data_IF_126399000466
#
_entry.id   IF_126399000466
#
_cell.length_a   1.000
_cell.length_b   1.000
_cell.length_c   1.000
_cell.angle_alpha   90.00
_cell.angle_beta   90.00
_cell.angle_gamma   90.00
#
_symmetry.space_group_name_H-M   'P 1'
#
loop_
_entity.id
_entity.type
_entity.pdbx_description
1 polymer ?
#
# COMPACT_ATOMS: atom_id res chain seq x y z
N UNK A 1 -48.93 42.14 -29.38
CA UNK A 1 -48.75 40.77 -29.20
C UNK A 1 -47.49 40.60 -29.60
N UNK A 2 -46.83 39.58 -29.71
CA UNK A 2 -45.31 38.81 -29.62
C UNK A 2 -44.66 39.30 -28.34
N UNK A 3 -44.35 39.09 -27.04
CA UNK A 3 -44.18 37.79 -26.81
C UNK A 3 -42.76 37.66 -26.27
N UNK A 4 -42.30 37.81 -24.90
CA UNK A 4 -40.81 37.63 -24.38
C UNK A 4 -40.28 36.21 -24.89
N UNK A 5 -38.98 36.14 -25.18
CA UNK A 5 -38.45 34.79 -25.12
C UNK A 5 -37.20 35.49 -24.50
N UNK A 6 -37.34 34.73 -23.01
CA UNK A 6 -36.37 34.24 -22.05
C UNK A 6 -36.17 33.13 -22.14
N UNK A 7 -34.29 33.27 -22.79
CA UNK A 7 -33.54 32.35 -22.85
C UNK A 7 -32.81 31.79 -21.46
N UNK A 8 -33.47 30.75 -20.64
CA UNK A 8 -32.48 30.45 -19.60
C UNK A 8 -31.74 29.01 -20.14
N UNK A 9 -30.01 30.03 -19.95
CA UNK A 9 -29.45 28.49 -20.08
C UNK A 9 -29.13 27.75 -18.97
N UNK A 10 -29.65 26.70 -18.44
CA UNK A 10 -29.21 25.98 -17.12
C UNK A 10 -27.86 25.05 -17.70
N UNK A 11 -27.55 25.80 -16.96
CA UNK A 11 -25.59 25.00 -17.30
C UNK A 11 -26.05 23.78 -16.06
N UNK A 12 -25.77 22.47 -16.25
CA UNK A 12 -26.58 21.87 -15.85
C UNK A 12 -24.75 21.09 -15.31
N UNK A 13 -23.73 21.02 -14.18
CA UNK A 13 -23.41 20.50 -13.87
C UNK A 13 -22.79 19.26 -13.30
N UNK A 14 -22.84 18.28 -14.38
CA UNK A 14 -22.38 17.04 -13.71
C UNK A 14 -21.59 16.98 -12.87
N UNK A 15 -21.83 16.40 -11.63
CA UNK A 15 -20.38 16.32 -10.82
C UNK A 15 -20.63 15.12 -11.24
N UNK A 16 -19.62 14.34 -11.90
CA UNK A 16 -19.54 13.07 -12.04
C UNK A 16 -18.52 12.64 -10.48
N UNK A 17 -19.37 12.11 -9.42
CA UNK A 17 -18.79 11.75 -8.23
C UNK A 17 -18.11 10.52 -8.83
N UNK A 18 -17.18 9.64 -9.36
CA UNK A 18 -16.41 8.55 -9.82
C UNK A 18 -15.99 8.03 -7.95
N UNK A 19 -16.90 7.72 -7.11
CA UNK A 19 -16.77 6.89 -6.23
C UNK A 19 -16.45 5.66 -6.42
N UNK A 20 -14.19 5.78 -6.78
CA UNK A 20 -13.63 5.15 -6.48
C UNK A 20 -13.75 4.33 -4.79
N UNK A 21 -14.14 3.32 -5.08
CA UNK A 21 -14.31 2.53 -3.99
C UNK A 21 -13.29 1.81 -3.31
N UNK A 22 -12.62 2.42 -2.50
CA UNK A 22 -11.63 1.95 -1.84
C UNK A 22 -11.53 0.71 -0.83
N UNK A 23 -12.51 0.39 -0.10
CA UNK A 23 -13.05 -0.78 0.56
C UNK A 23 -12.26 -1.58 0.89
N UNK A 24 -12.09 -2.39 -0.60
CA UNK A 24 -11.29 -3.48 -0.60
C UNK A 24 -9.65 -3.23 -0.75
N UNK A 25 -9.37 -1.81 -0.78
CA UNK A 25 -7.99 -1.91 -0.68
C UNK A 25 -7.71 -1.59 0.78
N UNK A 26 -8.56 -1.60 2.00
CA UNK A 26 -8.24 -1.43 3.39
C UNK A 26 -9.72 -1.67 4.07
N UNK A 27 -8.70 -2.27 5.31
CA UNK A 27 -9.75 -3.24 6.47
C UNK A 27 -10.18 -1.73 7.50
N UNK A 28 -9.89 -0.47 7.22
CA UNK A 28 -10.25 0.80 8.15
C UNK A 28 -10.28 1.68 7.28
N UNK A 29 -11.05 2.70 7.93
CA UNK A 29 -10.41 4.35 6.87
C UNK A 29 -9.68 5.38 6.50
N UNK A 30 -8.49 4.93 8.25
CA UNK A 30 -7.03 4.99 7.63
C UNK A 30 -6.65 4.64 6.29
N UNK A 31 -6.87 2.71 6.58
CA UNK A 31 -6.15 2.03 5.17
C UNK A 31 -6.68 2.67 4.17
N UNK A 32 -8.30 3.27 3.71
CA UNK A 32 -8.71 3.26 2.71
C UNK A 32 -8.13 4.99 2.47
N UNK A 33 -7.72 5.26 2.78
CA UNK A 33 -7.35 7.09 2.78
C UNK A 33 -5.53 6.66 2.52
N UNK A 34 -5.17 6.04 3.04
CA UNK A 34 -3.83 5.46 2.58
C UNK A 34 -3.76 5.01 0.92
N UNK A 35 -5.04 4.21 0.81
CA UNK A 35 -5.08 3.47 -0.75
C UNK A 35 -5.41 4.67 -1.45
N UNK A 36 -6.48 5.56 -0.80
CA UNK A 36 -6.51 6.80 -2.16
C UNK A 36 -5.05 7.81 -2.43
N UNK A 37 -4.34 7.93 -1.38
CA UNK A 37 -2.87 8.65 -2.00
C UNK A 37 -2.18 8.25 -2.69
N UNK A 38 -1.85 6.81 -2.23
CA UNK A 38 -1.11 6.30 -3.34
C UNK A 38 -1.44 5.72 -4.74
N UNK A 39 -2.76 6.00 -5.22
CA UNK A 39 -3.37 5.24 -6.09
C UNK A 39 -3.42 6.87 -7.42
N UNK A 40 -4.26 7.77 -6.41
CA UNK A 40 -4.03 9.16 -6.78
C UNK A 40 -2.75 10.36 -7.33
N UNK A 41 -1.76 9.80 -6.43
CA UNK A 41 -0.26 10.31 -6.41
C UNK A 41 -0.14 10.60 -8.29
N UNK A 42 0.31 12.00 -8.06
CA UNK A 42 0.39 11.93 -9.54
C UNK A 42 2.15 11.93 -10.10
N UNK A 43 2.87 11.50 -8.87
CA UNK A 43 3.75 10.68 -9.70
C UNK A 43 3.64 9.09 -9.92
N UNK A 44 2.83 8.71 -9.71
CA UNK A 44 2.04 7.30 -9.84
C UNK A 44 2.73 6.69 -11.20
N UNK A 45 3.35 5.89 -11.38
CA UNK A 45 3.60 5.56 -12.54
C UNK A 45 2.61 4.44 -13.72
N UNK A 46 1.83 3.58 -12.35
CA UNK A 46 0.66 2.55 -13.23
C UNK A 46 -0.46 3.18 -13.49
N UNK A 47 -1.12 3.06 -14.77
CA UNK A 47 -2.14 4.00 -15.53
C UNK A 47 -3.48 3.32 -14.52
N UNK A 48 -2.86 1.59 -13.73
CA UNK A 48 -4.40 1.22 -12.94
C UNK A 48 -4.09 0.88 -11.87
N UNK A 49 -4.43 1.07 -10.70
CA UNK A 49 -4.30 -0.09 -9.79
C UNK A 49 -5.56 -0.62 -9.05
N UNK A 50 -6.17 -1.84 -8.46
CA UNK A 50 -7.03 -2.09 -8.18
C UNK A 50 -7.24 -2.56 -7.31
N UNK A 51 -8.44 -2.16 -6.23
CA UNK A 51 -8.20 -3.22 -5.13
C UNK A 51 -8.48 -4.52 -4.75
N UNK A 52 -7.50 -4.69 -3.96
CA UNK A 52 -7.79 -6.58 -3.70
C UNK A 52 -8.29 -6.80 -2.11
N UNK A 53 -8.77 -7.10 -1.94
CA UNK A 53 -9.28 -7.47 -0.59
C UNK A 53 -8.85 -8.80 0.22
N UNK A 54 -8.26 -9.75 -0.63
CA UNK A 54 -7.67 -10.81 -0.09
C UNK A 54 -5.88 -9.88 0.69
N UNK A 55 -5.71 -9.12 -0.38
CA UNK A 55 -3.76 -8.59 0.23
C UNK A 55 -4.76 -7.65 1.03
N UNK A 56 -6.03 -6.96 1.27
CA UNK A 56 -5.99 -5.92 2.86
C UNK A 56 -5.88 -6.88 3.85
N UNK A 57 -6.53 -8.11 3.86
CA UNK A 57 -6.43 -9.16 5.22
C UNK A 57 -5.38 -9.95 5.32
N UNK A 58 -4.00 -9.53 4.49
CA UNK A 58 -2.79 -10.21 4.61
C UNK A 58 -2.20 -9.40 5.13
N UNK A 59 -2.05 -8.00 4.74
CA UNK A 59 -1.82 -6.89 5.38
C UNK A 59 -2.63 -6.76 7.02
N UNK A 60 -3.42 -7.27 7.09
CA UNK A 60 -3.83 -7.43 8.69
C UNK A 60 -3.29 -8.25 9.44
N UNK A 61 -2.70 -9.80 8.82
CA UNK A 61 -2.40 -10.74 9.36
C UNK A 61 -1.11 -10.34 9.37
N UNK A 62 -0.24 -9.88 8.88
CA UNK A 62 1.04 -8.80 8.66
C UNK A 62 1.26 -7.90 10.47
N UNK A 63 0.47 -6.70 10.02
CA UNK A 63 0.27 -5.68 11.00
C UNK A 63 -0.14 -6.69 12.66
N UNK A 64 -0.72 -7.44 12.93
CA UNK A 64 -0.84 -8.55 14.01
C UNK A 64 0.25 -8.79 14.50
N UNK A 65 0.93 -9.39 13.51
CA UNK A 65 2.57 -10.24 13.55
C UNK A 65 3.21 -9.41 14.42
N UNK A 66 3.64 -7.95 13.55
CA UNK A 66 4.35 -7.02 13.91
C UNK A 66 3.75 -6.29 15.61
N UNK A 67 2.72 -5.92 15.20
CA UNK A 67 1.70 -6.23 17.38
C UNK A 67 2.49 -6.56 18.41
N UNK A 68 1.92 -8.43 17.93
CA UNK A 68 2.34 -9.40 18.83
C UNK A 68 3.63 -9.33 19.66
N UNK A 69 4.86 -9.04 18.29
CA UNK A 69 6.25 -9.14 18.52
C UNK A 69 6.42 -7.45 18.88
N UNK A 70 5.59 -6.36 18.74
CA UNK A 70 6.42 -4.99 19.11
C UNK A 70 7.47 -5.18 18.13
N UNK A 71 7.65 -5.42 16.90
CA UNK A 71 8.15 -4.83 15.94
C UNK A 71 7.86 -4.67 14.63
N UNK A 72 8.34 -3.61 14.23
CA UNK A 72 8.41 -3.21 12.41
C UNK A 72 9.36 -4.04 11.64
N UNK A 73 9.16 -5.73 11.33
CA UNK A 73 10.23 -5.95 10.20
C UNK A 73 9.29 -6.72 9.19
N UNK A 74 10.07 -6.93 7.91
CA UNK A 74 9.90 -7.31 6.70
C UNK A 74 9.59 -8.83 6.69
N UNK A 75 10.33 -9.97 7.68
CA UNK A 75 10.74 -11.15 7.40
C UNK A 75 9.89 -11.71 9.02
N UNK A 76 9.05 -11.36 9.65
CA UNK A 76 8.35 -11.40 11.02
C UNK A 76 7.57 -12.89 10.15
N UNK A 77 7.40 -14.06 10.80
CA UNK A 77 6.66 -15.42 10.05
C UNK A 77 7.09 -15.59 8.66
N UNK A 78 8.10 -15.33 8.48
CA UNK A 78 8.32 -15.82 6.57
C UNK A 78 8.78 -14.36 5.80
N UNK A 79 9.12 -14.65 4.88
CA UNK A 79 9.29 -13.43 3.60
C UNK A 79 7.80 -12.82 3.29
N UNK A 80 7.92 -12.08 2.80
CA UNK A 80 6.81 -11.31 2.41
C UNK A 80 6.01 -12.18 1.22
N UNK A 81 6.71 -12.33 0.58
CA UNK A 81 6.22 -13.09 -0.79
C UNK A 81 5.83 -14.73 -0.32
N UNK A 82 6.51 -14.82 1.01
CA UNK A 82 6.11 -16.14 1.42
C UNK A 82 4.76 -15.81 2.36
N UNK A 83 4.66 -15.10 2.98
CA UNK A 83 3.40 -14.80 3.59
C UNK A 83 1.95 -14.93 2.55
N UNK A 84 1.68 -13.83 1.47
CA UNK A 84 1.23 -13.74 0.20
C UNK A 84 1.02 -15.29 -0.52
N UNK A 85 1.98 -16.34 -0.91
CA UNK A 85 1.78 -17.75 -0.90
C UNK A 85 0.74 -18.66 -0.16
N UNK A 86 1.55 -18.42 1.20
CA UNK A 86 0.88 -18.85 1.95
C UNK A 86 -0.76 -18.98 2.67
N UNK A 87 -0.96 -18.11 2.21
CA UNK A 87 -2.26 -17.14 2.67
C UNK A 87 -3.25 -17.07 0.94
N UNK A 88 -2.76 -18.69 0.59
CA UNK A 88 -3.61 -18.82 -1.47
C UNK A 88 -3.83 -16.90 -2.13
N UNK A 89 -3.15 -16.38 -1.81
CA UNK A 89 -2.29 -15.68 -2.87
C UNK A 89 -1.57 -15.58 -4.22
N UNK A 90 -1.95 -15.82 -5.13
CA UNK A 90 -1.02 -16.19 -6.29
C UNK A 90 0.27 -15.16 -6.67
N UNK A 91 1.28 -15.40 -6.43
CA UNK A 91 2.23 -14.46 -7.01
C UNK A 91 2.64 -15.42 -7.86
N UNK A 92 3.02 -14.20 -9.16
CA UNK A 92 3.92 -14.27 -10.84
C UNK A 92 4.84 -15.39 -9.93
N UNK A 93 5.40 -16.40 -11.34
CA UNK A 93 6.25 -17.66 -10.58
C UNK A 93 7.74 -16.92 -10.30
N UNK A 94 8.13 -16.03 -11.64
CA UNK A 94 9.18 -14.70 -11.43
C UNK A 94 9.72 -14.12 -10.30
N UNK A 95 8.44 -14.10 -8.89
CA UNK A 95 8.57 -13.42 -7.75
C UNK A 95 9.60 -13.95 -7.02
N UNK A 96 10.71 -13.67 -6.24
CA UNK A 96 11.38 -14.22 -5.20
C UNK A 96 10.68 -15.23 -4.70
N UNK A 97 11.30 -16.65 -4.26
CA UNK A 97 11.01 -17.21 -2.96
C UNK A 97 11.63 -17.77 -1.72
N UNK A 98 13.01 -17.37 -2.33
CA UNK A 98 13.98 -17.30 -1.10
C UNK A 98 13.34 -16.73 0.76
N UNK A 99 13.81 -16.58 1.18
CA UNK A 99 13.50 -16.23 2.81
C UNK A 99 13.12 -15.18 3.31
N UNK A 100 14.08 -14.20 2.23
CA UNK A 100 14.18 -12.31 2.16
C UNK A 100 13.76 -12.11 1.39
N UNK A 101 12.96 -12.88 0.54
CA UNK A 101 12.01 -11.82 -0.51
C UNK A 101 10.93 -10.89 -0.39
N UNK A 102 11.11 -9.79 -0.53
CA UNK A 102 10.25 -8.54 -0.65
C UNK A 102 10.02 -7.73 -1.76
N UNK A 103 9.24 -8.36 -2.84
CA UNK A 103 9.11 -7.86 -4.20
C UNK A 103 7.39 -6.62 -3.68
N UNK A 104 6.19 -7.32 -2.82
CA UNK A 104 5.56 -6.65 -2.26
C UNK A 104 4.91 -5.63 -0.95
N UNK A 105 5.73 -5.68 -0.22
CA UNK A 105 5.65 -5.17 1.01
C UNK A 105 6.22 -3.97 1.53
N UNK A 106 5.47 -3.09 1.56
CA UNK A 106 6.13 -1.42 2.56
C UNK A 106 5.55 -1.89 3.93
N UNK A 107 5.87 -1.44 4.95
CA UNK A 107 5.78 -1.31 6.39
C UNK A 107 6.27 -0.16 6.55
N UNK A 108 5.43 0.74 7.73
CA UNK A 108 6.17 1.71 9.08
C UNK A 108 5.23 1.13 10.32
N UNK A 109 5.68 1.71 10.99
CA UNK A 109 5.38 1.90 12.40
C UNK A 109 5.70 3.46 13.28
N UNK A 110 4.83 4.09 14.04
CA UNK A 110 4.97 5.38 14.96
C UNK A 110 4.13 6.40 14.26
N UNK A 111 3.68 6.44 12.97
CA UNK A 111 2.39 7.24 12.44
C UNK A 111 1.48 7.58 12.36
N UNK A 112 1.21 8.56 12.76
CA UNK A 112 -0.83 8.79 13.11
C UNK A 112 -1.64 8.15 12.20
N UNK A 113 -0.95 9.13 11.11
CA UNK A 113 -1.98 9.82 9.82
C UNK A 113 -1.81 9.27 8.78
N UNK A 114 -2.31 8.90 7.37
CA UNK A 114 -2.16 8.56 6.27
C UNK A 114 -1.25 9.32 5.76
N UNK A 115 -1.27 10.65 5.80
CA UNK A 115 -0.63 11.58 5.11
C UNK A 115 1.02 11.30 5.37
N UNK A 116 0.75 11.76 7.17
CA UNK A 116 2.06 11.05 7.44
C UNK A 116 3.13 9.75 7.16
N UNK A 117 2.27 8.77 7.23
CA UNK A 117 2.92 7.43 6.59
C UNK A 117 3.13 7.77 5.13
N UNK A 118 2.33 8.57 4.34
CA UNK A 118 2.66 8.05 2.86
C UNK A 118 3.90 9.35 2.70
N UNK A 119 3.64 10.12 3.33
CA UNK A 119 5.52 11.24 3.23
C UNK A 119 6.58 10.40 3.33
N UNK A 120 6.35 9.83 4.35
CA UNK A 120 7.85 8.88 5.06
C UNK A 120 7.82 7.45 4.23
N UNK A 121 6.89 6.96 3.45
CA UNK A 121 7.36 5.91 2.48
C UNK A 121 7.49 7.10 1.06
N UNK A 122 7.29 8.41 0.94
CA UNK A 122 7.78 8.68 -0.32
C UNK A 122 9.60 8.83 -0.58
N UNK A 123 9.69 9.84 1.15
CA UNK A 123 10.86 10.68 1.70
C UNK A 123 11.95 9.08 1.84
N UNK A 124 11.54 7.57 1.09
CA UNK A 124 12.78 6.78 1.69
C UNK A 124 12.71 5.75 0.14
N UNK A 125 13.79 5.81 -0.35
CA UNK A 125 13.98 5.45 -1.79
C UNK A 125 13.69 4.17 -2.10
N UNK A 126 13.82 3.42 -1.40
CA UNK A 126 13.20 1.77 -1.96
C UNK A 126 11.72 1.66 -1.49
N UNK A 127 11.01 2.50 -0.89
CA UNK A 127 9.71 2.05 -0.26
C UNK A 127 9.00 3.39 -1.79
N UNK A 128 9.57 4.05 -2.15
CA UNK A 128 9.03 5.61 -3.07
C UNK A 128 8.74 4.77 -3.97
N UNK A 129 9.93 4.30 -5.21
CA UNK A 129 10.37 3.54 -5.96
C UNK A 129 9.53 1.83 -6.12
N UNK A 130 9.19 1.28 -4.79
CA UNK A 130 8.05 0.28 -4.94
C UNK A 130 6.46 0.85 -5.23
N UNK A 131 6.61 1.96 -4.26
CA UNK A 131 5.01 2.23 -4.12
C UNK A 131 4.37 3.23 -5.44
N UNK A 132 5.57 4.36 -6.07
CA UNK A 132 5.17 4.60 -7.23
C UNK A 132 5.45 3.91 -8.26
N UNK A 133 6.34 3.10 -8.21
CA UNK A 133 6.34 2.09 -9.20
C UNK A 133 7.64 2.93 -10.42
N UNK A 134 8.35 3.53 -9.99
CA UNK A 134 9.75 3.60 -10.78
C UNK A 134 10.45 2.69 -10.97
N UNK A 135 10.69 1.78 -10.88
CA UNK A 135 11.10 0.81 -11.51
C UNK A 135 10.76 -0.26 -12.25
N UNK A 136 10.73 -0.37 -13.28
CA UNK A 136 10.11 -1.58 -14.19
C UNK A 136 9.27 -2.50 -13.86
N UNK A 137 9.75 -3.35 -12.81
CA UNK A 137 9.16 -4.36 -12.29
C UNK A 137 8.29 -4.07 -11.37
N UNK A 138 8.38 -3.06 -10.89
CA UNK A 138 7.03 -2.67 -9.89
C UNK A 138 5.97 -1.75 -10.41
N UNK A 139 6.16 -0.82 -12.09
CA UNK A 139 5.59 -0.55 -13.00
C UNK A 139 4.37 -1.39 -13.51
N UNK A 140 4.86 -2.93 -13.30
CA UNK A 140 3.89 -3.84 -13.38
C UNK A 140 2.66 -4.46 -12.39
N UNK A 141 2.68 -4.30 -11.29
CA UNK A 141 2.29 -4.29 -10.28
C UNK A 141 0.73 -3.66 -9.98
N UNK A 142 -0.49 -4.34 -10.36
CA UNK A 142 -1.52 -3.37 -10.40
C UNK A 142 -2.64 -4.17 -8.93
N UNK A 143 -2.13 -4.47 -8.04
CA UNK A 143 -3.42 -4.58 -7.06
C UNK A 143 -2.42 -4.26 -5.93
N UNK A 144 -3.75 -4.33 -4.67
CA UNK A 144 -3.26 -2.85 -3.53
C UNK A 144 -4.28 -3.69 -2.16
N UNK A 145 -3.26 -3.78 -1.48
CA UNK A 145 -4.48 -3.89 -0.19
C UNK A 145 -3.33 -3.84 1.06
N UNK A 146 -4.01 -3.01 1.90
CA UNK A 146 -3.27 -2.43 3.14
C UNK A 146 -3.91 -2.30 4.74
N UNK A 147 -3.05 -2.69 5.82
CA UNK A 147 -3.70 -2.75 6.88
C UNK A 147 -3.10 -1.46 7.54
N UNK A 148 -4.13 -0.81 8.79
CA UNK A 148 -3.50 -0.48 9.45
C UNK A 148 -3.73 -0.77 11.03
N UNK A 149 -3.39 -1.15 12.53
CA UNK A 149 -3.69 -1.45 13.50
C UNK A 149 -2.84 -0.21 14.21
N UNK A 150 -3.38 0.34 15.49
CA UNK A 150 -3.39 1.29 16.59
C UNK A 150 -3.27 0.67 18.10
N UNK A 151 -2.29 0.76 18.81
CA UNK A 151 -2.48 0.03 19.90
C UNK A 151 -1.64 0.56 21.00
N UNK A 152 -1.97 1.80 21.73
CA UNK A 152 -1.27 2.79 22.65
C UNK A 152 -0.02 1.87 23.53
N UNK A 153 -0.70 0.68 24.11
CA UNK A 153 0.25 -0.34 25.21
C UNK A 153 1.56 -0.50 24.53
N UNK A 154 1.58 -0.72 22.78
CA UNK A 154 2.49 -1.47 22.09
C UNK A 154 4.36 -0.80 21.80
N UNK A 155 4.73 -1.17 21.26
CA UNK A 155 6.28 -0.08 21.50
C UNK A 155 6.13 0.66 20.59
N UNK A 156 5.41 0.62 19.25
CA UNK A 156 5.21 1.61 17.81
C UNK A 156 3.83 2.16 18.10
N UNK A 157 3.33 1.89 19.10
CA UNK A 157 1.69 2.23 18.54
C UNK A 157 0.66 2.05 17.34
N UNK A 158 1.39 2.64 16.08
CA UNK A 158 0.87 2.30 15.04
C UNK A 158 1.35 1.33 14.37
N UNK A 159 0.76 0.59 13.38
CA UNK A 159 1.52 -0.37 12.40
C UNK A 159 0.87 -0.07 11.03
N UNK A 160 1.65 0.01 10.14
CA UNK A 160 1.20 -0.08 8.67
C UNK A 160 1.63 -0.90 7.84
N UNK A 161 0.85 -1.43 7.51
CA UNK A 161 1.36 -2.83 6.32
C UNK A 161 0.49 -2.72 4.98
N UNK A 162 1.39 -2.18 3.47
CA UNK A 162 1.30 -2.26 2.54
C UNK A 162 1.56 -3.50 1.56
N UNK A 163 0.66 -3.84 0.93
CA UNK A 163 1.00 -4.93 -0.46
C UNK A 163 0.70 -4.14 -1.48
N UNK A 164 1.34 -4.34 -2.50
CA UNK A 164 1.18 -3.76 -3.90
C UNK A 164 2.08 -4.97 -4.98
N UNK A 165 1.34 -5.61 -5.09
CA UNK A 165 1.89 -7.08 -6.49
C UNK A 165 1.32 -6.94 -7.81
N UNK A 166 1.67 -7.71 -8.83
CA UNK A 166 0.71 -7.98 -9.90
C UNK A 166 0.22 -8.96 -9.46
N UNK A 167 -1.10 -8.35 -10.35
CA UNK A 167 -2.61 -9.70 -9.96
C UNK A 167 -1.83 -10.91 -10.62
N UNK A 168 -2.63 -11.91 -10.58
CA UNK A 168 -2.11 -12.94 -11.06
C UNK A 168 -3.23 -13.05 -12.47
N UNK A 169 -2.33 -13.51 -13.50
CA UNK A 169 -2.76 -13.96 -14.65
C UNK A 169 -2.37 -15.41 -15.34
N UNK A 170 -3.32 -15.82 -15.93
CA UNK A 170 -3.17 -17.10 -16.54
C UNK A 170 -2.01 -16.80 -17.95
N UNK A 171 -0.38 -18.07 -17.72
CA UNK A 171 0.56 -17.76 -18.42
C UNK A 171 1.13 -16.21 -18.24
N UNK A 172 1.36 -15.54 -17.24
CA UNK A 172 1.79 -14.72 -17.29
C UNK A 172 3.55 -14.73 -16.85
N UNK A 173 4.24 -13.48 -18.20
CA UNK A 173 5.22 -13.70 -18.30
C UNK A 173 5.78 -12.05 -17.92
N UNK A 174 7.58 -12.46 -17.31
CA UNK A 174 8.16 -11.43 -17.29
C UNK A 174 9.16 -10.80 -18.29
N UNK A 175 8.26 -9.69 -19.13
CA UNK A 175 8.90 -9.53 -20.23
C UNK A 175 10.32 -8.49 -20.15
N UNK A 176 10.66 -8.09 -19.48
CA UNK A 176 12.21 -7.37 -18.80
C UNK A 176 13.25 -8.35 -18.17
N UNK A 177 14.56 -8.01 -17.85
CA UNK A 177 15.47 -8.93 -17.34
C UNK A 177 14.91 -9.39 -15.96
N UNK A 178 15.05 -10.61 -15.68
CA UNK A 178 15.29 -11.37 -14.69
C UNK A 178 16.22 -10.67 -13.80
N UNK A 179 17.38 -10.75 -14.28
CA UNK A 179 18.11 -9.81 -13.43
C UNK A 179 18.13 -8.75 -13.05
N UNK A 180 17.20 -8.12 -12.88
CA UNK A 180 16.71 -6.95 -12.74
C UNK A 180 15.73 -6.77 -11.65
N UNK A 181 15.09 -8.26 -11.23
CA UNK A 181 14.23 -8.32 -10.33
C UNK A 181 14.24 -7.58 -8.79
N UNK A 182 13.77 -6.78 -8.33
CA UNK A 182 14.40 -5.80 -6.89
C UNK A 182 13.94 -6.34 -5.77
N UNK A 183 15.05 -6.70 -4.84
CA UNK A 183 14.29 -7.06 -3.89
C UNK A 183 14.57 -6.04 -2.42
N UNK A 184 13.64 -5.92 -2.41
CA UNK A 184 13.71 -4.88 -1.08
C UNK A 184 14.68 -4.69 0.16
N UNK A 185 15.31 -4.54 0.48
CA UNK A 185 16.47 -4.98 1.69
C UNK A 185 15.62 -4.51 2.94
N UNK A 186 16.38 -5.07 4.16
CA UNK A 186 15.31 -4.83 5.51
C UNK A 186 15.52 -3.44 5.71
N UNK A 187 14.99 -2.30 5.21
CA UNK A 187 14.66 -1.04 5.45
C UNK A 187 13.42 -0.70 6.19
N UNK A 188 13.49 -0.03 7.36
CA UNK A 188 12.69 -0.23 8.25
C UNK A 188 12.38 1.37 8.49
N UNK A 189 11.18 1.68 8.04
CA UNK A 189 10.57 3.24 8.83
C UNK A 189 9.79 3.16 9.79
N UNK A 190 10.16 3.93 10.99
CA UNK A 190 10.27 4.33 12.27
C UNK A 190 10.41 5.38 12.56
N UNK A 191 9.07 6.01 13.29
CA UNK A 191 9.41 7.23 14.08
C UNK A 191 9.79 7.00 15.80
N UNK A 192 11.02 7.71 16.02
CA UNK A 192 11.23 7.83 17.51
C UNK A 192 10.33 7.91 18.29
N UNK A 193 9.89 7.62 19.12
CA UNK A 193 8.78 8.18 19.98
C UNK A 193 10.01 8.56 21.16
N UNK A 194 10.11 9.92 21.60
CA UNK A 194 10.56 10.19 22.52
C UNK A 194 10.27 9.85 24.05
N UNK A 195 10.59 8.91 24.53
CA UNK A 195 9.94 8.75 26.02
C UNK A 195 9.42 9.91 26.60
N UNK A 196 8.45 10.16 27.18
CA UNK A 196 7.95 11.09 28.12
C UNK A 196 8.46 11.28 29.52
N UNK A 197 8.86 10.20 30.01
CA UNK A 197 9.29 9.37 30.96
C UNK A 197 10.62 9.71 31.43
N UNK A 198 11.05 10.99 31.02
CA UNK A 198 12.56 11.60 31.90
C UNK A 198 12.06 13.02 32.01
N UNK A 199 11.62 13.48 33.70
CA UNK A 199 11.55 14.38 34.19
C UNK A 199 10.07 14.67 34.90
N UNK A 200 9.52 14.36 36.12
CA UNK A 200 9.20 14.14 36.93
C UNK A 200 8.91 13.74 37.87
#
# INVERSE_FOLDING_TARGET
MYKYLLLFFLLALSIEANANNYEDCGISDKAQQLAKLIITDDEQVRPVIRCNKLLSEIALIKAKKMLEFGLVTHNLGGSPNSLLRSSNYELPDYYGSNFNSNQVEAIAGGYTSPEEVWSAFKHSDAHRVHLLGEHTFYAEQDELGIAFISEWSSPHVEYWVVYLTKGYQKDQTYRNDINDIPNKPTFILQTPKMNSDINK
#
